data_IF_902830677505
#
_entry.id   IF_902830677505
#
_cell.length_a   1.000
_cell.length_b   1.000
_cell.length_c   1.000
_cell.angle_alpha   90.00
_cell.angle_beta   90.00
_cell.angle_gamma   90.00
#
_symmetry.space_group_name_H-M   'P 1'
#
loop_
_entity.id
_entity.type
_entity.pdbx_description
1 polymer ?
#
# COMPACT_ATOMS: atom_id res chain seq x y z
N UNK A 1 -1.98 -7.46 19.42
CA UNK A 1 -2.72 -8.62 19.05
C UNK A 1 -3.29 -9.79 20.17
N UNK A 2 -2.51 -10.31 20.86
CA UNK A 2 -2.95 -11.44 21.66
C UNK A 2 -4.19 -11.17 22.43
N UNK A 3 -3.87 -9.91 23.06
CA UNK A 3 -4.35 -9.60 24.31
C UNK A 3 -6.00 -8.50 23.64
N UNK A 4 -5.79 -7.93 22.88
CA UNK A 4 -7.17 -7.71 22.08
C UNK A 4 -7.95 -8.35 21.30
N UNK A 5 -7.22 -9.52 20.76
CA UNK A 5 -8.53 -10.33 20.32
C UNK A 5 -8.79 -11.58 21.39
N UNK A 6 -8.25 -11.75 22.81
CA UNK A 6 -8.59 -12.42 23.60
C UNK A 6 -9.10 -12.03 24.49
N UNK A 7 -9.41 -10.75 24.35
CA UNK A 7 -10.36 -10.27 25.16
C UNK A 7 -12.03 -9.93 24.81
N UNK A 8 -12.79 -11.40 23.51
CA UNK A 8 -13.74 -11.46 23.57
C UNK A 8 -14.85 -10.34 23.00
N UNK A 9 -14.40 -9.35 22.60
CA UNK A 9 -15.00 -7.63 22.50
C UNK A 9 -15.13 -7.49 20.80
N UNK A 10 -14.26 -8.36 20.54
CA UNK A 10 -14.13 -8.39 18.71
C UNK A 10 -15.02 -9.69 18.03
N UNK A 11 -15.96 -9.03 17.30
CA UNK A 11 -17.16 -9.63 16.83
C UNK A 11 -16.33 -10.42 15.58
N UNK A 12 -16.66 -11.45 15.44
CA UNK A 12 -16.46 -11.70 14.36
C UNK A 12 -16.21 -11.21 12.75
N UNK A 13 -17.00 -9.88 13.08
CA UNK A 13 -17.58 -8.85 11.43
C UNK A 13 -16.15 -7.93 11.96
N UNK A 14 -15.81 -7.35 12.96
CA UNK A 14 -15.02 -6.47 13.41
C UNK A 14 -13.63 -6.72 12.43
N UNK A 15 -13.10 -8.52 12.35
CA UNK A 15 -11.52 -9.29 12.28
C UNK A 15 -11.88 -9.10 10.33
N UNK A 16 -12.86 -8.99 10.05
CA UNK A 16 -12.85 -8.94 8.66
C UNK A 16 -12.67 -7.56 7.97
N UNK A 17 -11.44 -7.55 7.32
CA UNK A 17 -10.91 -6.50 7.05
C UNK A 17 -10.13 -6.31 5.63
N UNK A 18 -9.46 -4.94 5.59
CA UNK A 18 -8.44 -4.21 4.73
C UNK A 18 -7.17 -4.28 5.56
N UNK A 19 -6.32 -4.38 4.30
CA UNK A 19 -4.58 -4.51 4.89
C UNK A 19 -4.31 -3.10 3.88
N UNK A 20 -4.33 -2.02 4.35
CA UNK A 20 -3.76 -0.76 3.39
C UNK A 20 -2.11 -0.28 4.17
N UNK A 21 -1.58 -0.50 3.00
CA UNK A 21 0.01 0.10 3.48
C UNK A 21 0.66 1.34 2.39
N UNK A 22 1.44 2.21 3.12
CA UNK A 22 1.96 3.25 2.18
C UNK A 22 3.18 3.19 2.79
N UNK A 23 3.86 3.89 2.00
CA UNK A 23 5.85 3.97 2.58
C UNK A 23 5.89 5.54 2.79
N UNK A 24 6.75 5.85 4.24
CA UNK A 24 7.07 7.00 4.77
C UNK A 24 8.35 7.19 4.43
N UNK A 25 8.30 8.48 4.32
CA UNK A 25 10.26 8.81 4.50
C UNK A 25 10.86 9.25 5.82
N UNK A 26 11.75 8.57 5.63
CA UNK A 26 12.79 8.87 6.97
C UNK A 26 13.56 9.79 6.98
N UNK A 27 14.55 10.05 8.32
CA UNK A 27 15.70 10.85 7.98
C UNK A 27 16.72 9.27 7.71
N UNK A 28 17.64 9.43 7.05
CA UNK A 28 18.55 8.58 6.40
C UNK A 28 19.79 8.70 8.15
N UNK A 29 19.68 7.63 8.39
CA UNK A 29 21.11 7.85 9.61
C UNK A 29 20.95 6.77 10.72
N UNK A 30 21.96 6.71 11.48
CA UNK A 30 22.69 5.30 12.41
C UNK A 30 22.44 6.30 13.72
N UNK A 31 21.63 5.15 14.40
CA UNK A 31 21.13 5.42 15.88
C UNK A 31 21.83 4.18 16.71
N UNK A 32 22.85 4.47 18.09
CA UNK A 32 23.27 3.14 18.39
C UNK A 32 22.12 3.49 19.75
N UNK A 33 21.47 2.25 20.01
CA UNK A 33 20.31 1.98 20.94
C UNK A 33 20.89 1.10 22.19
N UNK A 34 21.21 1.63 22.97
CA UNK A 34 21.87 1.13 24.59
C UNK A 34 20.63 0.09 25.23
N UNK A 35 19.26 -0.14 24.34
CA UNK A 35 18.37 -0.91 25.02
C UNK A 35 18.47 -2.18 24.81
N UNK A 36 18.79 -2.27 23.09
CA UNK A 36 19.02 -3.53 22.44
C UNK A 36 21.02 -3.70 22.42
N UNK A 37 21.63 -2.59 22.82
CA UNK A 37 22.97 -2.79 22.19
C UNK A 37 23.10 -2.99 20.84
N UNK A 38 22.75 -2.36 19.97
CA UNK A 38 22.28 -2.54 18.47
C UNK A 38 22.41 -1.17 18.11
N UNK A 39 23.37 -1.31 16.57
CA UNK A 39 23.40 -0.20 15.82
C UNK A 39 22.14 0.02 14.80
N UNK A 40 21.34 0.74 15.00
CA UNK A 40 19.86 0.60 13.67
C UNK A 40 19.61 1.86 13.01
N UNK A 41 19.17 1.39 11.70
CA UNK A 41 18.90 2.35 10.84
C UNK A 41 19.21 1.97 9.58
N UNK A 42 19.60 0.57 9.62
CA UNK A 42 19.57 -0.34 8.40
C UNK A 42 18.47 -0.68 7.98
N UNK A 43 18.30 -1.18 6.31
CA UNK A 43 16.92 -1.87 6.06
C UNK A 43 16.78 -3.27 6.38
N UNK A 44 15.51 -3.75 6.57
CA UNK A 44 14.72 -4.57 6.90
C UNK A 44 15.09 -5.48 6.05
N UNK A 45 14.31 -5.67 4.69
CA UNK A 45 14.72 -6.36 3.59
C UNK A 45 16.06 -6.45 3.08
N UNK A 46 16.53 -7.60 2.94
CA UNK A 46 17.42 -8.01 2.04
C UNK A 46 19.07 -8.16 2.84
N UNK A 47 18.98 -8.26 4.55
CA UNK A 47 19.93 -8.61 5.02
C UNK A 47 20.63 -10.05 5.39
N UNK A 48 19.90 -11.04 4.66
CA UNK A 48 20.80 -12.22 4.30
C UNK A 48 20.32 -13.00 3.12
N UNK A 49 21.72 -13.28 2.46
CA UNK A 49 22.55 -14.12 2.32
C UNK A 49 23.81 -14.26 1.24
N UNK A 50 23.80 -12.79 0.52
CA UNK A 50 24.96 -12.50 -0.57
C UNK A 50 25.89 -11.38 -0.53
N UNK A 51 26.47 -11.56 1.12
CA UNK A 51 27.17 -10.23 1.21
C UNK A 51 27.20 -8.93 0.96
N UNK A 52 26.08 -8.41 1.12
CA UNK A 52 25.67 -6.90 0.13
C UNK A 52 26.34 -5.94 1.33
N UNK A 53 26.50 -4.88 1.00
CA UNK A 53 26.24 -3.78 1.98
C UNK A 53 25.20 -3.43 2.92
N UNK A 54 25.66 -3.37 3.94
CA UNK A 54 24.15 -3.16 4.89
C UNK A 54 23.39 -1.39 4.35
N UNK A 55 22.47 -1.77 3.56
CA UNK A 55 21.97 -0.47 3.66
C UNK A 55 21.24 0.67 4.32
N UNK A 56 21.24 2.08 4.72
CA UNK A 56 20.88 2.77 5.29
C UNK A 56 19.17 3.18 5.00
N UNK A 57 18.28 2.76 5.68
CA UNK A 57 17.18 2.77 5.63
C UNK A 57 16.87 4.28 5.23
N UNK A 58 15.60 4.82 4.19
CA UNK A 58 15.77 5.32 3.48
C UNK A 58 13.88 6.02 4.03
N UNK A 59 13.21 4.47 4.12
CA UNK A 59 11.69 4.82 3.94
C UNK A 59 11.51 3.73 5.28
N UNK A 60 9.81 3.75 5.56
CA UNK A 60 9.19 2.71 6.42
C UNK A 60 8.08 2.31 5.85
N UNK A 61 7.89 0.85 4.99
CA UNK A 61 7.21 0.60 4.61
C UNK A 61 6.06 0.15 5.62
N UNK A 62 4.76 0.78 5.63
CA UNK A 62 4.05 0.46 7.01
C UNK A 62 2.42 -0.18 6.85
N UNK A 63 2.21 -0.91 7.57
CA UNK A 63 1.10 -1.90 7.05
C UNK A 63 0.09 -1.68 8.59
N UNK A 64 -1.12 -1.37 7.72
CA UNK A 64 -1.83 -1.14 9.16
C UNK A 64 -3.54 -2.33 8.69
N UNK A 65 -4.14 -3.13 9.60
CA UNK A 65 -5.22 -3.52 9.96
C UNK A 65 -6.14 -2.26 9.77
N UNK A 66 -7.34 -2.11 9.14
CA UNK A 66 -8.56 -1.39 8.88
C UNK A 66 -9.61 -2.46 8.51
N UNK A 67 -10.81 -2.30 9.67
CA UNK A 67 -11.59 -3.56 10.05
C UNK A 67 -12.57 -2.79 9.27
N UNK A 68 -13.70 -3.59 8.76
CA UNK A 68 -14.54 -3.00 7.68
C UNK A 68 -16.04 -2.38 8.07
N UNK A 69 -16.19 -3.27 9.23
CA UNK A 69 -17.41 -3.37 9.69
C UNK A 69 -17.89 -2.83 11.07
N UNK A 70 -16.05 -1.96 11.77
CA UNK A 70 -16.51 -1.49 13.00
C UNK A 70 -15.01 -0.42 13.13
N UNK A 71 -15.06 0.23 13.89
CA UNK A 71 -13.83 1.29 13.80
C UNK A 71 -12.46 1.17 14.68
N UNK A 72 -12.39 -0.70 14.69
CA UNK A 72 -10.68 -1.00 14.86
C UNK A 72 -9.76 -0.74 13.47
N UNK A 73 -8.82 -0.29 13.85
CA UNK A 73 -7.49 -0.46 13.16
C UNK A 73 -6.69 -0.32 13.99
N UNK A 74 -5.41 -0.98 13.76
CA UNK A 74 -4.19 -1.54 13.90
C UNK A 74 -2.88 -1.38 13.14
N UNK A 75 -1.95 -1.11 13.62
CA UNK A 75 -0.62 -0.61 12.76
C UNK A 75 -0.39 -2.47 13.22
N UNK A 76 0.04 -2.68 11.92
CA UNK A 76 0.35 -4.82 12.04
C UNK A 76 2.02 -4.36 11.93
N UNK A 77 2.49 -3.84 10.73
CA UNK A 77 3.97 -4.15 10.80
C UNK A 77 4.80 -2.93 10.73
N UNK A 78 5.93 -2.51 10.84
CA UNK A 78 6.59 -1.63 9.72
C UNK A 78 7.78 -2.34 9.34
N UNK A 79 8.68 -2.16 7.92
CA UNK A 79 9.76 -2.34 7.77
C UNK A 79 10.76 -1.36 6.92
N UNK A 80 11.62 -0.84 7.36
CA UNK A 80 12.50 -0.44 7.24
C UNK A 80 13.18 -0.78 5.71
N UNK A 81 13.09 0.17 4.84
CA UNK A 81 13.56 -0.10 3.17
C UNK A 81 14.44 1.48 2.50
N UNK A 82 14.70 0.85 1.54
CA UNK A 82 15.49 1.62 0.87
C UNK A 82 15.45 1.14 -0.46
N UNK A 83 14.57 2.02 -1.49
CA UNK A 83 14.62 1.49 -3.06
C UNK A 83 13.49 0.31 -3.00
N UNK A 84 12.12 0.12 -2.26
CA UNK A 84 11.60 -0.87 -2.45
C UNK A 84 11.27 -1.59 -3.97
N UNK A 85 10.68 -2.78 -3.98
CA UNK A 85 10.87 -3.71 -5.11
C UNK A 85 9.17 -4.02 -5.46
N UNK A 86 9.08 -3.97 -6.10
CA UNK A 86 7.11 -4.77 -5.96
C UNK A 86 7.05 -6.25 -5.45
N UNK A 87 8.16 -7.03 -5.70
CA UNK A 87 8.48 -8.52 -5.34
C UNK A 87 8.78 -8.49 -3.56
N UNK A 88 9.38 -7.41 -3.11
CA UNK A 88 9.47 -7.29 -1.93
C UNK A 88 8.17 -7.00 -1.13
N UNK A 89 7.65 -5.93 -1.59
CA UNK A 89 6.21 -5.58 -1.37
C UNK A 89 5.07 -6.60 -1.46
N UNK A 90 4.84 -7.57 -2.44
CA UNK A 90 4.15 -8.55 -2.61
C UNK A 90 4.50 -9.71 -1.49
N UNK A 91 5.94 -9.98 -1.22
CA UNK A 91 6.34 -10.72 -0.04
C UNK A 91 6.16 -10.52 1.52
N UNK A 92 6.14 -9.29 1.51
CA UNK A 92 5.76 -8.47 2.80
C UNK A 92 4.37 -8.73 3.28
N UNK A 93 3.68 -8.18 1.66
CA UNK A 93 2.33 -8.18 2.10
C UNK A 93 1.16 -9.53 2.47
N UNK A 94 1.80 -10.57 1.44
CA UNK A 94 1.57 -12.08 1.97
C UNK A 94 2.04 -12.74 3.46
N UNK A 95 3.36 -12.42 3.60
CA UNK A 95 3.36 -12.38 5.13
C UNK A 95 2.70 -11.64 6.09
N UNK A 96 2.26 -10.68 5.72
CA UNK A 96 1.35 -9.94 6.83
C UNK A 96 0.08 -10.99 6.78
N UNK A 97 -0.23 -10.88 5.64
CA UNK A 97 -2.02 -11.79 5.46
C UNK A 97 -2.06 -13.38 5.84
N UNK A 98 -0.74 -14.11 5.97
CA UNK A 98 -0.85 -15.00 6.95
C UNK A 98 -0.72 -14.73 8.29
N UNK A 99 0.00 -13.93 8.68
CA UNK A 99 0.32 -14.02 10.52
C UNK A 99 -1.35 -13.37 10.41
N UNK A 100 -1.99 -12.21 9.88
CA UNK A 100 -3.34 -12.03 10.22
C UNK A 100 -4.29 -13.19 10.38
N UNK A 101 -3.95 -14.01 9.56
CA UNK A 101 -4.93 -14.96 9.42
C UNK A 101 -4.94 -16.30 10.24
N UNK A 102 -3.75 -16.34 10.98
CA UNK A 102 -3.25 -17.07 12.14
C UNK A 102 -3.63 -16.53 13.68
N UNK A 103 -4.58 -15.43 13.52
CA UNK A 103 -4.88 -14.66 14.59
C UNK A 103 -6.49 -14.60 14.68
N UNK A 104 -7.04 -15.18 13.45
CA UNK A 104 -8.46 -15.18 12.93
C UNK A 104 -8.55 -14.01 12.38
N UNK A 105 -8.07 -12.91 11.54
CA UNK A 105 -8.30 -11.92 10.77
C UNK A 105 -8.47 -12.55 9.44
N UNK A 106 -9.65 -12.10 8.91
CA UNK A 106 -9.69 -12.39 6.91
C UNK A 106 -9.65 -11.10 6.58
N UNK A 107 -8.48 -11.05 5.55
CA UNK A 107 -7.92 -9.81 4.82
C UNK A 107 -8.73 -10.35 3.18
N UNK A 108 -9.34 -9.38 2.67
CA UNK A 108 -10.70 -9.12 1.49
C UNK A 108 -9.87 -7.75 0.74
N UNK A 109 -9.25 -7.04 1.20
CA UNK A 109 -9.12 -5.89 0.66
C UNK A 109 -7.66 -5.18 1.19
N UNK A 110 -7.20 -4.85 -0.15
CA UNK A 110 -5.74 -4.09 0.11
C UNK A 110 -6.11 -2.82 -0.72
N UNK A 111 -4.90 -1.95 0.15
CA UNK A 111 -4.97 -0.59 -0.17
C UNK A 111 -3.94 -0.06 -0.13
N UNK A 112 -3.46 0.42 -1.53
CA UNK A 112 -2.37 1.20 -1.45
C UNK A 112 -1.97 2.61 -2.35
N UNK A 113 -0.85 3.45 -2.45
CA UNK A 113 -0.93 4.55 -3.39
C UNK A 113 -0.77 4.18 -5.13
N UNK A 114 -1.05 5.02 -5.25
CA UNK A 114 -0.72 4.75 -6.94
C UNK A 114 0.78 4.77 -7.16
N UNK A 115 1.72 4.28 -6.79
CA UNK A 115 3.21 4.09 -6.77
C UNK A 115 3.67 3.39 -8.26
N UNK A 116 4.71 3.24 -9.02
CA UNK A 116 4.55 2.56 -10.03
C UNK A 116 4.98 0.99 -9.22
N UNK A 117 5.95 0.68 -8.28
CA UNK A 117 6.30 -0.43 -7.71
C UNK A 117 4.31 -1.30 -7.00
N UNK A 118 3.72 -0.18 -6.53
CA UNK A 118 2.16 -0.51 -6.14
C UNK A 118 1.17 -0.97 -7.07
N UNK A 119 1.55 -0.63 -8.19
CA UNK A 119 0.78 -1.01 -9.67
C UNK A 119 1.27 -1.96 -9.97
N UNK A 120 3.00 -2.27 -10.20
CA UNK A 120 3.53 -3.89 -9.88
C UNK A 120 2.65 -4.13 -9.74
N UNK A 121 2.65 -4.53 -7.84
CA UNK A 121 2.25 -5.58 -7.11
C UNK A 121 0.79 -5.79 -7.43
N UNK A 122 -0.18 -4.63 -7.19
CA UNK A 122 -1.47 -4.98 -8.04
C UNK A 122 -1.39 -6.07 -9.00
N UNK A 123 -0.83 -5.40 -10.24
CA UNK A 123 -1.17 -6.24 -11.20
C UNK A 123 -0.54 -7.32 -11.44
N UNK A 124 0.54 -8.30 -10.62
CA UNK A 124 1.13 -9.08 -10.59
C UNK A 124 0.24 -10.05 -9.87
N UNK A 125 0.06 -9.86 -8.61
CA UNK A 125 -0.67 -10.39 -7.81
C UNK A 125 -2.10 -10.75 -8.28
N UNK A 126 -3.04 -9.77 -8.93
CA UNK A 126 -4.29 -9.95 -9.52
C UNK A 126 -3.99 -10.99 -10.92
N UNK A 127 -3.37 -10.88 -11.24
CA UNK A 127 -2.97 -11.47 -12.99
C UNK A 127 -3.23 -13.38 -12.68
N UNK A 128 -2.61 -13.89 -11.72
CA UNK A 128 -2.61 -15.17 -10.92
C UNK A 128 -4.01 -16.09 -11.65
N UNK A 129 -5.31 -14.93 -11.65
CA UNK A 129 -6.63 -15.56 -12.43
C UNK A 129 -7.13 -16.29 -13.77
N UNK A 130 -6.95 -17.11 -14.38
CA UNK A 130 -7.25 -17.43 -15.91
C UNK A 130 -8.55 -16.81 -16.19
N UNK A 131 -8.59 -16.39 -16.81
CA UNK A 131 -9.75 -16.57 -17.90
C UNK A 131 -10.43 -14.90 -18.13
N UNK A 132 -10.39 -13.80 -17.84
CA UNK A 132 -10.44 -12.40 -17.90
C UNK A 132 -9.27 -11.56 -18.10
N UNK A 133 -8.83 -10.82 -19.29
CA UNK A 133 -7.40 -9.92 -18.67
C UNK A 133 -8.04 -8.49 -18.80
N UNK A 134 -9.20 -8.26 -18.57
CA UNK A 134 -10.07 -6.99 -18.10
C UNK A 134 -10.11 -6.82 -16.87
N UNK A 135 -10.15 -7.57 -15.87
CA UNK A 135 -10.51 -7.42 -14.56
C UNK A 135 -9.52 -7.92 -13.55
N UNK A 136 -7.95 -6.85 -13.25
CA UNK A 136 -6.86 -6.93 -12.85
C UNK A 136 -7.58 -6.43 -11.19
N UNK A 137 -7.73 -6.91 -10.93
CA UNK A 137 -8.55 -6.25 -9.21
C UNK A 137 -8.85 -6.52 -8.31
N UNK A 138 -8.49 -8.11 -8.49
CA UNK A 138 -8.40 -9.38 -6.99
C UNK A 138 -7.72 -10.18 -7.67
N UNK A 139 -7.57 -11.19 -6.46
CA UNK A 139 -7.11 -12.52 -6.52
C UNK A 139 -7.71 -13.42 -5.49
N UNK A 140 -7.58 -14.85 -5.85
CA UNK A 140 -7.88 -15.49 -4.30
C UNK A 140 -6.95 -15.63 -2.99
N UNK A 141 -7.20 -15.20 -2.13
CA UNK A 141 -6.65 -15.49 -0.95
C UNK A 141 -6.18 -16.82 -0.45
N UNK A 142 -4.55 -16.96 -0.96
CA UNK A 142 -4.28 -18.68 -0.18
C UNK A 142 -4.68 -19.80 1.41
N UNK A 143 -5.40 -18.20 2.44
CA UNK A 143 -5.59 -18.81 3.42
C UNK A 143 -7.19 -18.37 3.49
N UNK A 144 -7.86 -18.01 3.17
CA UNK A 144 -9.12 -17.89 3.54
C UNK A 144 -10.15 -18.58 2.43
N UNK A 145 -9.59 -19.09 1.18
CA UNK A 145 -9.60 -19.49 -0.35
C UNK A 145 -11.14 -18.77 -0.32
N UNK A 146 -11.22 -17.36 -0.27
CA UNK A 146 -12.05 -16.08 -0.64
C UNK A 146 -11.65 -15.11 -1.66
N UNK A 147 -12.14 -13.99 -1.84
CA UNK A 147 -11.58 -13.09 -3.00
C UNK A 147 -10.92 -12.02 -2.08
N UNK A 148 -9.70 -11.36 -2.72
CA UNK A 148 -9.27 -10.58 -2.25
C UNK A 148 -8.81 -9.53 -3.33
N UNK A 149 -9.73 -8.69 -2.88
CA UNK A 149 -9.67 -7.06 -3.63
C UNK A 149 -8.50 -5.97 -3.49
N UNK A 150 -7.94 -5.76 -4.61
CA UNK A 150 -6.84 -5.16 -4.57
C UNK A 150 -7.41 -3.23 -5.03
N UNK A 151 -7.29 -2.20 -4.22
CA UNK A 151 -7.94 -0.80 -4.83
C UNK A 151 -6.57 0.00 -4.58
N UNK A 152 -6.87 1.01 -5.21
CA UNK A 152 -5.98 2.39 -5.14
C UNK A 152 -6.77 3.56 -4.26
N UNK A 153 -5.47 4.04 -3.56
CA UNK A 153 -6.23 5.10 -2.78
C UNK A 153 -7.33 6.07 -3.40
N UNK A 154 -8.54 6.28 -3.04
CA UNK A 154 -9.00 7.31 -3.85
C UNK A 154 -8.84 8.47 -3.87
N UNK A 155 -8.58 9.18 -2.57
CA UNK A 155 -8.09 10.68 -2.34
C UNK A 155 -6.89 10.95 -3.37
N UNK A 156 -5.80 9.57 -3.73
CA UNK A 156 -4.90 10.47 -4.04
C UNK A 156 -5.22 10.23 -5.75
N UNK A 157 -6.08 9.47 -6.52
CA UNK A 157 -6.89 9.62 -7.65
C UNK A 157 -7.36 10.84 -8.13
N UNK A 158 -8.64 11.69 -6.67
CA UNK A 158 -9.11 12.47 -7.14
C UNK A 158 -8.28 13.74 -7.15
N UNK A 159 -6.80 13.39 -6.45
CA UNK A 159 -5.72 14.95 -6.35
C UNK A 159 -4.93 14.85 -7.39
N UNK A 160 -4.72 14.05 -8.21
CA UNK A 160 -4.45 13.20 -9.42
C UNK A 160 -4.85 14.02 -10.28
N UNK A 161 -6.20 13.69 -10.67
CA UNK A 161 -7.70 14.07 -11.41
C UNK A 161 -7.16 15.62 -11.43
N UNK A 162 -7.31 16.19 -10.63
CA UNK A 162 -7.02 17.94 -9.98
C UNK A 162 -5.58 18.25 -10.70
N UNK A 163 -4.67 17.84 -10.58
CA UNK A 163 -3.61 18.26 -10.76
C UNK A 163 -3.71 18.07 -12.53
N UNK A 164 -4.36 17.48 -12.88
CA UNK A 164 -4.03 17.14 -14.61
C UNK A 164 -4.98 17.60 -15.06
N UNK A 165 -5.84 18.25 -14.60
CA UNK A 165 -6.91 19.48 -14.99
C UNK A 165 -6.31 20.73 -14.71
N UNK A 166 -5.49 20.77 -13.39
CA UNK A 166 -4.57 22.23 -13.13
C UNK A 166 -4.02 22.54 -14.29
N UNK A 167 -3.02 21.47 -14.64
CA UNK A 167 -1.85 21.83 -15.44
C UNK A 167 -2.67 21.66 -16.56
N UNK A 168 -4.01 21.76 -17.29
CA UNK A 168 -4.50 21.78 -18.44
C UNK A 168 -4.61 22.75 -19.22
N UNK A 169 -4.28 23.74 -20.19
CA UNK A 169 -4.81 25.00 -20.93
C UNK A 169 -3.63 25.31 -21.83
N UNK A 170 -3.94 26.11 -22.02
CA UNK A 170 -3.39 26.78 -23.69
C UNK A 170 -2.10 28.02 -23.35
N UNK A 171 -1.96 28.55 -22.50
CA UNK A 171 -0.98 29.03 -22.15
C UNK A 171 0.18 28.54 -21.38
N UNK A 172 1.67 28.94 -21.97
CA UNK A 172 3.00 28.51 -21.63
C UNK A 172 3.08 27.76 -20.26
N UNK A 173 2.35 28.42 -19.26
CA UNK A 173 2.02 27.45 -17.83
C UNK A 173 1.84 26.57 -17.63
N UNK A 174 1.28 25.85 -18.83
CA UNK A 174 0.22 24.73 -18.63
C UNK A 174 1.07 23.54 -19.46
N UNK A 175 0.82 22.58 -18.71
CA UNK A 175 1.74 21.43 -19.40
C UNK A 175 1.43 20.28 -20.07
N UNK A 176 -0.33 20.37 -19.86
CA UNK A 176 -0.94 19.09 -20.20
C UNK A 176 -2.05 19.92 -21.35
N UNK A 177 -3.28 18.71 -22.60
CA UNK A 177 -4.07 19.13 -22.70
C UNK A 177 -4.86 17.67 -22.42
N UNK A 178 -6.32 18.23 -21.79
CA UNK A 178 -6.87 16.95 -21.03
C UNK A 178 -7.80 16.99 -22.38
N UNK A 179 -8.91 15.39 -22.58
CA UNK A 179 -9.57 15.67 -23.64
C UNK A 179 -10.84 14.88 -23.26
N UNK A 180 -12.03 14.91 -22.83
CA UNK A 180 -12.96 14.00 -23.04
C UNK A 180 -14.04 14.01 -23.75
N UNK A 181 -14.77 12.80 -24.32
CA UNK A 181 -15.69 13.18 -25.39
C UNK A 181 -15.46 14.15 -26.48
N UNK A 182 -14.41 14.12 -26.85
CA UNK A 182 -14.27 15.27 -28.21
C UNK A 182 -14.06 16.63 -27.95
N UNK A 183 -14.19 16.93 -26.35
CA UNK A 183 -14.19 18.78 -25.75
C UNK A 183 -12.85 18.18 -24.50
N UNK A 184 -12.11 19.54 -24.84
CA UNK A 184 -11.33 19.86 -23.62
C UNK A 184 -11.78 20.04 -22.55
N UNK A 185 -10.96 19.64 -21.77
CA UNK A 185 -11.09 20.29 -20.20
C UNK A 185 -9.67 21.05 -20.11
N UNK A 186 -9.76 22.71 -20.04
CA UNK A 186 -8.70 22.95 -19.70
C UNK A 186 -9.33 23.86 -17.93
N UNK A 187 -7.88 24.49 -17.37
CA UNK A 187 -8.13 25.04 -15.60
C UNK A 187 -8.82 26.17 -15.96
N UNK A 188 -9.51 26.98 -16.85
CA UNK A 188 -10.31 28.07 -16.78
C UNK A 188 -11.35 27.66 -16.86
N UNK A 189 -11.98 26.42 -17.41
CA UNK A 189 -13.44 26.07 -17.06
C UNK A 189 -13.77 25.74 -15.79
N UNK A 190 -12.58 25.84 -14.50
CA UNK A 190 -13.19 25.53 -13.03
C UNK A 190 -12.77 26.91 -12.70
N UNK A 191 -12.00 27.79 -12.99
CA UNK A 191 -12.10 29.45 -12.25
C UNK A 191 -12.79 30.00 -12.77
N UNK A 192 -13.18 30.83 -12.11
CA UNK A 192 -14.38 31.90 -12.79
C UNK A 192 -13.30 33.39 -12.53
N UNK A 193 -13.12 33.53 -13.83
CA UNK A 193 -12.85 34.95 -13.98
C UNK A 193 -13.34 35.88 -13.88
#
# INVERSE_FOLDING_TARGET
MAQLAKNGNCSLQSKLGALVFDEMKIKEGLVWSAETNELLGFTDINSSKDGKEENIASNILQFFFKSLFSNFNYPCAYIAVRNITSFQISSAFWEGVSLLHTFGFNIILSICDGASENRKFITTNAATLPGNPKEKHYCINPYTNGPLYFMSDPPHLIKKLRNNIHSSGHHDVHKRKVWFDGKEIIWEHFVCV
#
